data_IF_151496629769
#
_entry.id   IF_151496629769
#
_cell.length_a   1.000
_cell.length_b   1.000
_cell.length_c   1.000
_cell.angle_alpha   90.00
_cell.angle_beta   90.00
_cell.angle_gamma   90.00
#
_symmetry.space_group_name_H-M   'P 1'
#
loop_
_entity.id
_entity.type
_entity.pdbx_description
1 polymer ?
#
# COMPACT_ATOMS: atom_id res chain seq x y z
N UNK A 1 -1.01 5.47 -8.85
CA UNK A 1 0.16 7.03 -8.70
C UNK A 1 1.03 6.73 -9.48
N UNK A 2 0.87 8.22 -10.43
CA UNK A 2 1.53 7.79 -12.02
C UNK A 2 2.79 7.15 -11.59
N UNK A 3 3.13 6.48 -12.95
CA UNK A 3 4.43 5.44 -12.87
C UNK A 3 5.49 6.33 -12.93
N UNK A 4 6.08 5.93 -10.89
CA UNK A 4 7.30 7.34 -10.97
C UNK A 4 8.21 6.43 -11.96
N UNK A 5 8.68 7.76 -12.71
CA UNK A 5 10.32 7.62 -13.44
C UNK A 5 11.11 7.40 -12.35
N UNK A 6 11.89 6.61 -11.85
CA UNK A 6 12.61 6.36 -11.17
C UNK A 6 14.13 6.76 -11.13
N UNK A 7 14.29 6.73 -12.74
CA UNK A 7 15.69 7.12 -13.39
C UNK A 7 15.80 9.09 -13.43
N UNK A 8 14.64 9.49 -13.56
CA UNK A 8 14.20 10.93 -13.60
C UNK A 8 14.45 11.20 -11.52
N UNK A 9 13.43 10.25 -10.53
CA UNK A 9 13.97 10.58 -9.70
C UNK A 9 15.09 10.62 -8.72
N UNK A 10 15.91 9.21 -9.13
CA UNK A 10 17.39 9.29 -9.01
C UNK A 10 18.11 10.25 -9.48
N UNK A 11 18.33 10.98 -10.44
CA UNK A 11 19.12 11.64 -11.13
C UNK A 11 19.03 13.04 -10.29
N UNK A 12 17.49 13.21 -9.99
CA UNK A 12 17.40 14.62 -8.95
C UNK A 12 17.73 14.13 -7.56
N UNK A 13 17.66 13.76 -6.98
CA UNK A 13 18.46 12.72 -6.05
C UNK A 13 19.80 13.40 -5.46
N UNK A 14 20.57 12.87 -6.83
CA UNK A 14 22.24 12.96 -7.12
C UNK A 14 22.42 14.22 -7.29
N UNK A 15 21.74 15.00 -8.32
CA UNK A 15 22.18 16.40 -8.31
C UNK A 15 21.72 16.92 -6.77
N UNK A 16 20.93 17.05 -6.03
CA UNK A 16 20.51 17.69 -4.73
C UNK A 16 21.32 17.09 -3.79
N UNK A 17 22.06 15.93 -3.60
CA UNK A 17 23.38 15.47 -2.88
C UNK A 17 24.60 16.66 -3.05
N UNK A 18 24.63 16.19 -4.65
CA UNK A 18 26.43 17.43 -4.78
C UNK A 18 25.71 18.03 -5.10
N UNK A 19 24.85 19.25 -4.85
CA UNK A 19 24.47 20.97 -5.14
C UNK A 19 24.16 20.83 -3.51
N UNK A 20 24.37 20.22 -2.45
CA UNK A 20 23.76 20.65 -1.29
C UNK A 20 25.28 21.31 -0.25
N UNK A 21 24.91 22.18 -0.08
CA UNK A 21 25.52 22.87 0.91
C UNK A 21 26.26 22.18 2.63
N UNK A 22 25.08 21.54 2.88
CA UNK A 22 25.01 20.99 4.07
C UNK A 22 25.97 19.77 4.14
N UNK A 23 26.07 19.31 2.74
CA UNK A 23 26.87 17.86 2.45
C UNK A 23 28.38 18.23 2.07
N UNK A 24 29.34 17.45 3.19
CA UNK A 24 30.70 17.73 2.56
C UNK A 24 31.24 17.12 1.79
N UNK A 25 31.87 18.00 1.36
CA UNK A 25 33.15 17.26 0.09
C UNK A 25 33.48 15.52 0.10
N UNK A 26 33.68 15.35 1.47
CA UNK A 26 33.90 13.94 1.91
C UNK A 26 32.95 12.95 1.30
N UNK A 27 31.36 13.51 1.93
CA UNK A 27 30.50 12.71 1.88
C UNK A 27 30.45 12.48 0.23
N UNK A 28 30.31 13.41 -0.59
CA UNK A 28 30.00 13.18 -2.14
C UNK A 28 30.98 12.69 -2.74
N UNK A 29 32.36 12.89 -2.71
CA UNK A 29 33.01 11.80 -2.41
C UNK A 29 32.63 10.00 -2.58
N UNK A 30 32.78 10.06 -1.27
CA UNK A 30 32.07 8.71 -0.90
C UNK A 30 30.60 8.36 -1.49
N UNK A 31 30.06 8.92 -1.57
CA UNK A 31 28.65 9.03 -3.28
C UNK A 31 28.77 8.66 -4.27
N UNK A 32 29.92 8.99 -5.00
CA UNK A 32 30.29 9.15 -6.03
C UNK A 32 31.22 7.57 -5.89
N UNK A 33 31.59 7.42 -5.00
CA UNK A 33 32.37 5.45 -5.22
C UNK A 33 31.17 4.50 -5.00
N UNK A 34 30.19 5.15 -4.21
CA UNK A 34 29.17 3.92 -4.08
C UNK A 34 28.15 3.99 -5.22
N UNK A 35 28.19 4.97 -5.80
CA UNK A 35 27.62 5.30 -7.45
C UNK A 35 27.98 4.04 -8.11
N UNK A 36 29.83 3.86 -8.00
CA UNK A 36 30.16 3.18 -9.14
C UNK A 36 30.37 1.74 -8.98
N UNK A 37 30.14 1.41 -6.87
CA UNK A 37 29.69 0.14 -7.00
C UNK A 37 28.27 -0.46 -6.75
N UNK A 38 27.35 0.38 -6.45
CA UNK A 38 26.12 0.04 -6.51
C UNK A 38 25.15 -0.21 -7.68
N UNK A 39 25.16 -1.34 -8.45
CA UNK A 39 24.60 -1.52 -9.32
C UNK A 39 23.35 -2.35 -9.03
N UNK A 40 21.79 -1.96 -9.09
CA UNK A 40 20.98 -2.24 -8.66
C UNK A 40 19.43 -1.29 -9.81
N UNK A 41 18.38 -1.74 -9.85
CA UNK A 41 17.07 -1.70 -10.31
C UNK A 41 17.35 0.30 -10.33
N UNK A 42 16.85 1.05 -10.63
CA UNK A 42 16.42 1.92 -10.52
C UNK A 42 15.96 2.77 -9.62
N UNK A 43 14.41 2.36 -9.40
CA UNK A 43 13.81 2.52 -8.08
C UNK A 43 14.52 1.97 -6.39
N UNK A 44 15.38 1.23 -6.82
CA UNK A 44 16.16 1.06 -5.77
C UNK A 44 17.32 1.57 -5.41
N UNK A 45 17.67 2.50 -6.42
CA UNK A 45 19.09 3.52 -6.12
C UNK A 45 18.07 4.82 -5.94
N UNK A 46 16.88 5.27 -6.35
CA UNK A 46 16.30 6.19 -6.22
C UNK A 46 15.94 6.24 -4.88
N UNK A 47 15.62 5.23 -3.89
CA UNK A 47 15.36 5.34 -2.87
C UNK A 47 16.38 5.51 -2.11
N UNK A 48 17.72 4.92 -2.00
CA UNK A 48 18.78 4.56 -1.60
C UNK A 48 19.25 6.29 -1.54
N UNK A 49 19.35 6.84 -2.80
CA UNK A 49 19.97 8.28 -2.65
C UNK A 49 18.81 9.52 -1.98
N UNK A 50 17.45 8.83 -2.10
CA UNK A 50 17.21 9.96 -1.40
C UNK A 50 17.16 9.55 0.02
N UNK A 51 17.91 8.31 0.44
CA UNK A 51 18.04 8.34 2.27
C UNK A 51 19.52 8.84 2.23
N UNK A 52 20.21 8.89 1.35
CA UNK A 52 21.42 9.73 1.49
C UNK A 52 21.12 10.94 2.06
N UNK A 53 20.79 11.62 0.97
CA UNK A 53 20.44 12.84 0.79
C UNK A 53 20.14 13.27 2.17
N UNK A 54 18.96 12.46 2.86
CA UNK A 54 18.48 13.00 4.18
C UNK A 54 19.61 12.96 5.43
N UNK A 55 20.22 11.77 5.53
CA UNK A 55 20.96 11.38 6.64
C UNK A 55 22.51 11.90 6.61
N UNK A 56 23.06 12.17 5.38
CA UNK A 56 24.82 12.54 5.45
C UNK A 56 24.86 13.85 5.61
N UNK A 57 23.62 14.60 5.77
CA UNK A 57 24.02 16.42 6.46
C UNK A 57 24.19 15.93 7.76
N UNK A 58 24.01 15.23 8.54
CA UNK A 58 24.20 14.73 9.96
C UNK A 58 25.29 14.52 10.10
N UNK A 59 26.43 13.98 8.73
CA UNK A 59 27.69 14.00 9.04
C UNK A 59 28.98 14.25 8.43
N UNK A 60 29.54 15.04 9.00
CA UNK A 60 31.09 15.89 8.35
C UNK A 60 32.14 14.95 7.11
N UNK A 61 32.47 13.69 7.81
CA UNK A 61 33.01 12.66 7.20
C UNK A 61 32.13 11.12 7.48
N UNK A 62 31.09 10.83 7.05
CA UNK A 62 30.43 9.56 6.85
C UNK A 62 31.54 8.17 7.17
N UNK A 63 32.56 8.63 6.13
CA UNK A 63 33.82 6.92 6.04
C UNK A 63 34.44 7.01 7.55
N UNK A 64 34.71 8.31 8.38
CA UNK A 64 35.18 8.36 8.88
C UNK A 64 34.40 7.98 10.52
N UNK A 65 33.23 8.31 10.57
CA UNK A 65 32.22 8.83 11.17
C UNK A 65 31.24 7.39 11.85
N UNK A 66 31.43 6.81 10.77
CA UNK A 66 30.86 5.51 10.69
C UNK A 66 31.51 4.57 11.60
N UNK A 67 32.55 4.78 12.30
CA UNK A 67 33.42 4.28 13.14
C UNK A 67 33.32 4.67 14.84
N UNK A 68 32.42 5.67 14.57
CA UNK A 68 32.59 6.77 15.88
C UNK A 68 31.22 6.02 16.51
N UNK A 69 31.03 5.30 17.64
CA UNK A 69 29.59 5.25 18.17
C UNK A 69 28.89 6.23 18.85
N UNK A 70 29.57 7.06 19.16
CA UNK A 70 28.53 8.44 20.02
C UNK A 70 27.81 9.15 18.57
N UNK A 71 29.15 9.07 17.75
CA UNK A 71 28.21 9.89 16.92
C UNK A 71 27.09 9.11 15.80
N UNK A 72 27.59 7.84 15.76
CA UNK A 72 26.32 7.23 14.83
C UNK A 72 25.05 7.12 15.79
N UNK A 73 25.20 7.22 17.04
CA UNK A 73 23.80 6.96 17.71
C UNK A 73 23.40 8.12 18.19
N UNK A 74 24.27 9.22 18.45
CA UNK A 74 23.08 10.47 17.86
C UNK A 74 22.70 11.06 16.36
N UNK A 75 23.21 10.36 15.64
CA UNK A 75 22.52 10.55 14.35
C UNK A 75 21.21 9.54 14.18
N UNK A 76 21.59 8.47 14.60
CA UNK A 76 20.11 7.16 14.58
C UNK A 76 18.94 8.16 15.51
N UNK A 77 19.56 8.54 17.14
CA UNK A 77 18.51 8.70 17.67
C UNK A 77 17.29 10.06 17.06
N UNK A 78 18.42 10.85 16.00
CA UNK A 78 17.78 11.81 15.33
C UNK A 78 16.49 11.58 14.37
N UNK A 79 16.88 10.30 13.81
CA UNK A 79 16.48 9.56 12.78
C UNK A 79 14.75 8.72 12.96
N UNK A 80 15.18 8.66 14.47
CA UNK A 80 14.31 7.75 15.08
C UNK A 80 12.77 7.59 15.23
N UNK A 81 12.51 9.05 15.39
CA UNK A 81 11.53 9.84 15.32
C UNK A 81 10.52 9.19 14.28
N UNK A 82 11.08 9.01 13.05
CA UNK A 82 10.18 8.65 11.50
C UNK A 82 9.85 7.01 11.73
N UNK A 83 8.42 7.54 10.78
CA UNK A 83 7.81 5.81 10.53
C UNK A 83 8.97 5.09 9.40
N UNK A 84 10.38 5.43 8.84
CA UNK A 84 11.10 5.25 8.06
C UNK A 84 12.19 4.91 8.27
N UNK A 85 12.65 4.57 10.14
CA UNK A 85 13.42 4.98 10.66
C UNK A 85 13.78 3.25 9.91
N UNK A 86 13.34 2.05 10.15
CA UNK A 86 13.82 0.85 9.70
C UNK A 86 14.47 0.80 8.18
N UNK A 87 14.43 2.01 7.47
CA UNK A 87 14.54 1.91 5.66
C UNK A 87 15.80 3.24 5.91
N UNK A 88 15.78 3.72 6.90
CA UNK A 88 17.33 4.60 6.69
C UNK A 88 18.38 3.59 7.68
N UNK A 89 18.02 2.99 8.41
CA UNK A 89 19.06 1.90 9.23
C UNK A 89 19.43 0.71 8.25
N UNK A 90 18.59 0.77 7.21
CA UNK A 90 18.71 -0.48 6.12
C UNK A 90 19.56 0.02 5.05
N UNK A 91 19.42 1.42 4.34
CA UNK A 91 20.51 1.87 3.69
C UNK A 91 21.37 2.43 4.22
N UNK A 92 21.41 2.88 5.47
CA UNK A 92 22.85 3.49 6.17
C UNK A 92 24.07 1.96 5.88
N UNK A 93 23.30 1.09 6.32
CA UNK A 93 23.79 -0.52 6.91
C UNK A 93 24.84 -0.75 5.56
N UNK A 94 23.90 -0.88 4.21
CA UNK A 94 24.20 -0.93 2.61
C UNK A 94 25.25 -0.10 2.09
N UNK A 95 25.18 1.37 2.49
CA UNK A 95 26.40 1.97 1.91
C UNK A 95 27.48 1.90 2.75
N UNK A 96 27.35 2.08 4.19
CA UNK A 96 28.55 1.71 5.15
C UNK A 96 29.10 0.60 5.13
N UNK A 97 28.30 -0.90 4.55
CA UNK A 97 29.17 -1.91 3.98
C UNK A 97 30.13 -2.06 2.78
N UNK A 98 29.26 -1.22 1.85
CA UNK A 98 30.05 -1.07 0.37
C UNK A 98 31.23 -0.18 0.62
N UNK A 99 31.66 0.49 1.46
CA UNK A 99 32.45 1.52 1.18
C UNK A 99 33.42 0.67 2.15
N UNK A 100 33.35 0.04 3.15
CA UNK A 100 34.17 -0.82 3.90
C UNK A 100 34.19 -2.08 3.22
N UNK A 101 34.31 -2.83 2.13
CA UNK A 101 34.22 -3.97 1.43
C UNK A 101 33.62 -5.05 1.78
N UNK A 102 32.13 -4.54 1.97
CA UNK A 102 31.04 -5.75 2.15
C UNK A 102 31.22 -5.52 3.99
N UNK A 103 31.51 -4.96 4.52
CA UNK A 103 32.08 -5.15 5.78
C UNK A 103 31.35 -3.90 6.38
N UNK A 104 29.77 -4.12 7.78
CA UNK A 104 29.62 -3.40 8.47
C UNK A 104 30.77 -3.08 9.82
N UNK A 105 30.47 -1.95 9.97
CA UNK A 105 31.33 -1.19 10.84
C UNK A 105 30.81 -1.61 12.37
N UNK A 106 31.62 -2.17 13.62
CA UNK A 106 31.12 -2.60 14.64
C UNK A 106 30.44 -1.61 15.07
N UNK A 107 30.71 -0.14 15.33
CA UNK A 107 30.00 0.91 16.36
C UNK A 107 28.37 0.80 15.77
N UNK A 108 28.76 0.97 14.33
CA UNK A 108 27.19 1.05 13.57
C UNK A 108 26.58 -0.20 13.57
N UNK A 109 27.42 -1.33 13.57
CA UNK A 109 26.52 -2.84 13.91
C UNK A 109 25.81 -2.95 15.76
N UNK A 110 26.55 -2.05 16.36
CA UNK A 110 26.33 -2.10 18.02
C UNK A 110 25.44 -1.19 18.53
N UNK A 111 25.68 -0.03 18.03
CA UNK A 111 24.58 0.99 17.65
C UNK A 111 23.16 1.26 17.80
N UNK A 112 22.89 0.16 16.32
CA UNK A 112 21.36 -0.24 16.04
C UNK A 112 20.90 -1.59 16.63
N UNK A 113 21.44 -2.09 17.60
CA UNK A 113 21.09 -3.14 18.47
C UNK A 113 20.05 -2.19 19.68
N UNK A 114 20.22 -1.02 20.10
CA UNK A 114 19.51 -0.09 21.32
C UNK A 114 18.52 0.38 20.86
N UNK A 115 17.98 0.23 19.81
CA UNK A 115 16.66 0.39 19.01
C UNK A 115 15.75 -0.50 19.01
N UNK A 116 14.79 -0.86 19.53
CA UNK A 116 13.68 -1.41 19.55
C UNK A 116 13.45 -1.47 18.16
N UNK A 117 13.03 -2.72 17.54
CA UNK A 117 12.13 -2.74 16.63
C UNK A 117 10.65 -2.25 16.43
N UNK A 118 10.19 -1.00 15.90
CA UNK A 118 8.71 -0.75 15.73
C UNK A 118 8.17 -2.45 15.10
N UNK A 119 6.99 -2.37 16.10
CA UNK A 119 6.19 -3.78 15.47
C UNK A 119 5.26 -2.70 14.64
N UNK A 120 5.56 -2.61 12.94
CA UNK A 120 5.06 -2.63 12.18
C UNK A 120 3.80 -3.24 11.34
N UNK A 121 2.94 -3.59 12.24
CA UNK A 121 1.80 -4.15 11.89
C UNK A 121 0.59 -3.25 12.71
N UNK A 122 -0.55 -2.96 11.34
CA UNK A 122 -1.36 -2.53 11.92
C UNK A 122 -2.64 -2.70 13.08
N UNK A 123 -2.12 -4.24 13.47
CA UNK A 123 -2.65 -4.90 14.46
C UNK A 123 -4.02 -5.28 14.35
N UNK A 124 -4.45 -4.80 13.34
CA UNK A 124 -6.10 -5.39 12.47
C UNK A 124 -6.45 -6.77 13.24
N UNK A 125 -7.67 -6.83 13.67
CA UNK A 125 -7.82 -8.15 14.33
C UNK A 125 -9.25 -8.87 13.39
N UNK A 126 -9.73 -9.55 13.58
CA UNK A 126 -10.81 -10.01 13.09
C UNK A 126 -11.80 -8.77 12.96
N UNK A 127 -12.47 -8.57 14.26
CA UNK A 127 -13.82 -8.00 13.85
C UNK A 127 -13.38 -6.24 13.18
N UNK A 128 -12.00 -5.76 12.93
CA UNK A 128 -11.76 -5.10 12.38
C UNK A 128 -11.99 -4.92 10.90
N UNK A 129 -12.35 -6.61 10.43
CA UNK A 129 -12.09 -6.17 8.80
C UNK A 129 -13.74 -5.93 8.38
N UNK A 130 -14.00 -5.36 7.48
CA UNK A 130 -15.42 -4.91 6.46
C UNK A 130 -15.48 -6.37 5.85
N UNK A 131 -16.80 -7.15 6.62
CA UNK A 131 -17.57 -8.08 6.16
C UNK A 131 -18.09 -8.00 4.69
N UNK A 132 -18.42 -8.77 3.87
CA UNK A 132 -19.07 -8.47 2.45
C UNK A 132 -20.79 -7.98 2.86
N UNK A 133 -21.05 -8.39 3.79
CA UNK A 133 -22.73 -7.59 4.18
C UNK A 133 -22.39 -6.45 4.28
N UNK A 134 -21.68 -5.76 5.38
CA UNK A 134 -21.55 -4.42 5.36
C UNK A 134 -20.61 -3.72 4.27
N UNK A 135 -20.33 -4.25 3.30
CA UNK A 135 -19.55 -3.87 1.93
C UNK A 135 -21.01 -3.40 1.23
N UNK A 136 -21.89 -4.10 0.92
CA UNK A 136 -22.94 -4.35 0.36
C UNK A 136 -24.09 -2.77 1.12
N UNK A 137 -23.89 -2.64 2.20
CA UNK A 137 -24.37 -1.72 2.71
C UNK A 137 -23.67 -0.25 2.82
N UNK A 138 -22.67 -0.27 2.53
CA UNK A 138 -21.74 0.67 2.78
C UNK A 138 -21.80 1.38 1.10
N UNK A 139 -22.51 0.67 0.17
CA UNK A 139 -21.89 1.01 -1.58
C UNK A 139 -23.39 1.59 -1.55
N UNK A 140 -24.53 1.00 -0.82
CA UNK A 140 -25.56 1.97 -1.16
C UNK A 140 -25.71 2.98 -0.94
N UNK A 141 -25.06 3.16 -0.09
CA UNK A 141 -24.91 5.09 0.08
C UNK A 141 -24.48 5.84 -0.78
N UNK A 142 -24.04 5.38 -1.96
CA UNK A 142 -23.61 5.98 -3.27
C UNK A 142 -24.49 6.05 -4.32
N UNK A 143 -24.30 6.64 -5.11
CA UNK A 143 -25.25 6.40 -6.86
C UNK A 143 -23.91 6.38 -7.44
N UNK A 144 -22.42 6.75 -7.10
CA UNK A 144 -21.22 6.40 -8.53
C UNK A 144 -21.18 4.98 -8.58
N UNK A 145 -21.77 4.55 -9.70
CA UNK A 145 -20.94 3.20 -10.20
C UNK A 145 -19.57 3.26 -10.45
N UNK A 146 -18.96 4.01 -10.15
CA UNK A 146 -17.29 3.33 -9.96
C UNK A 146 -17.01 3.37 -8.25
N UNK A 147 -17.34 4.17 -7.86
CA UNK A 147 -16.90 3.70 -6.33
C UNK A 147 -17.79 2.47 -5.67
N UNK A 148 -19.04 2.51 -5.76
CA UNK A 148 -19.27 1.27 -5.26
C UNK A 148 -18.42 -0.28 -5.99
N UNK A 149 -17.80 -0.29 -7.81
CA UNK A 149 -17.12 -1.05 -8.62
C UNK A 149 -15.87 -1.03 -7.09
N UNK A 150 -15.27 -0.07 -7.16
CA UNK A 150 -13.99 0.15 -6.82
C UNK A 150 -13.93 -0.19 -5.19
N UNK A 151 -14.48 -0.27 -4.39
CA UNK A 151 -14.97 -0.79 -3.47
C UNK A 151 -14.99 -2.16 -3.20
N UNK A 152 -16.34 -2.35 -3.91
CA UNK A 152 -16.76 -4.14 -3.98
C UNK A 152 -15.47 -5.05 -4.50
N UNK A 153 -14.92 -4.64 -5.89
CA UNK A 153 -13.18 -5.03 -6.15
C UNK A 153 -12.37 -4.97 -5.53
N UNK A 154 -12.05 -4.08 -4.91
CA UNK A 154 -11.21 -4.27 -3.34
C UNK A 154 -11.56 -5.00 -2.54
N UNK A 155 -12.67 -5.10 -1.77
CA UNK A 155 -12.82 -5.99 -0.66
C UNK A 155 -12.97 -7.22 -0.88
N UNK A 156 -13.06 -7.40 -3.25
CA UNK A 156 -12.84 -9.03 -3.13
C UNK A 156 -11.64 -9.14 -3.49
N UNK A 157 -10.85 -8.56 -4.61
CA UNK A 157 -9.54 -9.31 -4.55
C UNK A 157 -8.58 -8.55 -3.90
N UNK A 158 -8.97 -7.53 -2.82
CA UNK A 158 -7.74 -7.09 -2.25
C UNK A 158 -6.49 -6.51 -2.83
N UNK A 159 -6.48 -6.35 -3.82
CA UNK A 159 -4.92 -5.56 -4.96
C UNK A 159 -4.67 -4.91 -3.43
N UNK A 160 -2.71 -4.71 -3.94
CA UNK A 160 -2.04 -3.44 -2.91
C UNK A 160 -2.35 -2.14 -4.14
N UNK A 161 -2.69 -1.39 -3.18
CA UNK A 161 -2.92 -0.07 -3.65
C UNK A 161 -2.41 0.64 -4.81
N UNK A 162 -1.28 0.06 -5.18
CA UNK A 162 -0.15 0.64 -5.96
C UNK A 162 -0.90 -0.02 -7.89
N UNK A 163 -1.02 -1.48 -7.21
CA UNK A 163 -1.46 -2.64 -8.14
C UNK A 163 -3.17 -2.18 -8.72
N UNK A 164 -3.77 -1.64 -7.48
CA UNK A 164 -5.35 -1.24 -8.46
C UNK A 164 -5.57 -0.34 -8.56
N UNK A 165 -4.95 1.27 -8.06
CA UNK A 165 -5.26 2.13 -8.68
C UNK A 165 -4.43 2.45 -10.18
N UNK A 166 -3.49 1.32 -10.82
CA UNK A 166 -2.40 1.03 -11.77
C UNK A 166 -3.19 0.58 -12.80
N UNK A 167 -4.54 -0.05 -12.56
CA UNK A 167 -5.06 -1.23 -13.58
C UNK A 167 -6.07 -0.18 -14.69
N UNK A 168 -5.59 -0.67 -15.87
CA UNK A 168 -6.37 0.05 -16.99
C UNK A 168 -7.74 -0.46 -17.52
N UNK A 169 -8.32 -0.57 -18.14
CA UNK A 169 -9.73 -0.63 -18.46
C UNK A 169 -9.40 -2.24 -19.53
N UNK A 170 -8.49 -2.30 -20.34
CA UNK A 170 -7.75 -3.49 -20.63
C UNK A 170 -7.06 -4.13 -20.23
N UNK A 171 -6.67 -4.21 -18.34
CA UNK A 171 -6.87 -5.39 -17.89
C UNK A 171 -7.81 -6.46 -17.46
N UNK A 172 -8.43 -5.83 -17.80
CA UNK A 172 -10.36 -6.67 -17.08
C UNK A 172 -10.45 -7.62 -18.86
N UNK A 173 -10.83 -8.50 -18.22
CA UNK A 173 -11.61 -9.88 -19.01
C UNK A 173 -12.72 -10.29 -18.95
N UNK A 174 -13.62 -10.28 -19.04
CA UNK A 174 -15.01 -10.98 -18.61
C UNK A 174 -14.78 -13.03 -19.24
N UNK A 175 -14.75 -13.40 -18.20
CA UNK A 175 -14.58 -14.76 -18.77
C UNK A 175 -16.16 -15.88 -17.98
N UNK A 176 -17.26 -15.78 -19.10
CA UNK A 176 -18.12 -16.51 -18.16
C UNK A 176 -18.56 -15.82 -16.59
N UNK A 177 -18.47 -16.60 -15.99
CA UNK A 177 -19.15 -15.86 -14.59
C UNK A 177 -18.11 -15.45 -13.40
N UNK A 178 -16.67 -15.17 -14.42
CA UNK A 178 -15.66 -14.58 -13.56
C UNK A 178 -15.22 -13.23 -14.67
N UNK A 179 -14.23 -12.64 -14.10
CA UNK A 179 -13.55 -11.32 -14.10
C UNK A 179 -12.46 -11.47 -13.91
N UNK A 180 -11.34 -11.44 -15.10
CA UNK A 180 -9.97 -12.48 -15.00
C UNK A 180 -9.33 -10.19 -14.80
N UNK A 181 -8.57 -10.17 -13.70
CA UNK A 181 -7.72 -8.41 -13.73
C UNK A 181 -6.21 -9.35 -14.42
N UNK A 182 -5.59 -8.81 -14.72
CA UNK A 182 -4.26 -9.10 -15.29
C UNK A 182 -3.52 -7.92 -14.42
N UNK A 183 -2.72 -8.30 -14.00
CA UNK A 183 -1.30 -7.83 -12.96
C UNK A 183 -0.37 -7.43 -13.70
N UNK A 184 0.28 -6.82 -14.75
CA UNK A 184 1.93 -6.44 -15.27
C UNK A 184 2.85 -6.64 -14.16
N UNK A 185 2.87 -5.20 -13.15
CA UNK A 185 3.62 -4.47 -12.49
C UNK A 185 3.93 -5.29 -10.79
N UNK A 186 4.25 -5.82 -10.66
CA UNK A 186 4.16 -7.11 -9.43
C UNK A 186 5.93 -6.58 -8.95
N UNK A 187 6.05 -6.90 -7.68
CA UNK A 187 6.88 -6.46 -6.95
C UNK A 187 8.09 -7.26 -7.67
N UNK A 188 7.49 -8.46 -7.61
CA UNK A 188 8.95 -9.66 -8.12
C UNK A 188 8.91 -9.52 -9.36
N UNK A 189 8.21 -9.38 -10.66
CA UNK A 189 8.45 -8.58 -12.10
C UNK A 189 7.50 -10.16 -12.64
N UNK A 190 7.25 -11.22 -12.09
CA UNK A 190 6.12 -12.15 -12.63
C UNK A 190 4.67 -11.33 -12.70
N UNK A 191 4.18 -10.99 -13.75
CA UNK A 191 2.48 -10.97 -14.26
C UNK A 191 1.58 -11.90 -12.95
N UNK A 192 0.17 -11.71 -12.54
CA UNK A 192 -0.20 -12.23 -12.24
C UNK A 192 -1.79 -12.12 -12.72
N UNK A 193 -2.62 -13.04 -12.73
CA UNK A 193 -4.28 -12.60 -12.84
C UNK A 193 -4.72 -13.20 -11.52
N UNK A 194 -5.85 -12.21 -11.53
CA UNK A 194 -6.66 -12.12 -9.91
C UNK A 194 -7.95 -12.34 -10.93
N UNK A 195 -9.06 -13.54 -10.08
CA UNK A 195 -10.06 -13.68 -10.55
C UNK A 195 -11.06 -12.79 -9.57
N UNK A 196 -11.76 -12.59 -10.17
CA UNK A 196 -13.14 -12.11 -9.56
C UNK A 196 -14.36 -12.78 -9.70
N UNK A 197 -15.09 -13.07 -8.14
CA UNK A 197 -16.38 -13.84 -8.63
C UNK A 197 -17.44 -13.13 -7.61
N UNK A 198 -16.90 -12.51 -6.40
CA UNK A 198 -17.96 -11.72 -5.89
C UNK A 198 -18.57 -10.19 -6.30
N UNK A 199 -17.28 -9.82 -7.04
CA UNK A 199 -17.74 -8.54 -7.24
C UNK A 199 -17.71 -8.25 -8.84
N UNK A 200 -17.81 -9.33 -9.70
CA UNK A 200 -18.43 -8.85 -10.91
C UNK A 200 -19.27 -8.20 -11.48
N UNK A 201 -20.84 -8.51 -10.45
CA UNK A 201 -21.77 -7.19 -10.82
C UNK A 201 -21.41 -5.77 -10.91
N UNK A 202 -20.59 -5.39 -9.91
CA UNK A 202 -20.61 -4.04 -9.53
C UNK A 202 -19.47 -3.65 -10.83
N UNK A 203 -18.63 -4.77 -10.79
CA UNK A 203 -17.08 -4.22 -11.69
C UNK A 203 -17.84 -4.02 -13.38
N UNK A 204 -19.01 -5.13 -13.99
CA UNK A 204 -19.38 -5.31 -15.16
C UNK A 204 -19.70 -4.12 -15.49
N UNK A 205 -20.49 -3.23 -14.65
CA UNK A 205 -21.43 -2.31 -14.54
C UNK A 205 -20.95 -1.40 -14.30
N UNK A 206 -19.79 -0.89 -14.10
CA UNK A 206 -18.71 0.24 -14.48
C UNK A 206 -18.24 -0.31 -16.01
N UNK A 207 -17.76 -1.30 -16.05
CA UNK A 207 -17.06 -1.86 -17.59
C UNK A 207 -17.86 -0.88 -18.38
N UNK A 208 -19.55 -0.97 -18.27
CA UNK A 208 -20.03 -0.84 -19.32
C UNK A 208 -20.78 1.02 -19.34
N UNK A 209 -20.46 1.83 -18.20
CA UNK A 209 -20.47 2.53 -17.78
C UNK A 209 -19.61 3.30 -18.14
N UNK A 210 -18.22 2.92 -18.15
CA UNK A 210 -17.11 3.39 -18.42
C UNK A 210 -16.78 4.60 -19.49
N UNK A 211 -16.31 6.13 -19.02
CA UNK A 211 -17.05 6.81 -20.39
C UNK A 211 -15.85 6.68 -21.67
N UNK A 212 -14.82 6.10 -21.46
CA UNK A 212 -13.89 6.12 -22.62
C UNK A 212 -13.86 4.35 -23.12
N UNK A 213 -13.65 3.28 -22.47
CA UNK A 213 -13.59 2.31 -22.55
C UNK A 213 -12.31 1.82 -23.83
N UNK A 214 -11.23 2.88 -23.65
CA UNK A 214 -10.31 2.52 -24.16
C UNK A 214 -9.47 1.51 -23.12
N UNK A 215 -8.74 0.64 -23.93
CA UNK A 215 -7.60 -0.47 -23.32
C UNK A 215 -6.48 0.12 -22.35
N UNK A 216 -6.30 1.70 -22.85
CA UNK A 216 -4.83 2.49 -22.10
C UNK A 216 -5.44 3.27 -21.14
N UNK A 217 -6.91 3.49 -21.55
CA UNK A 217 -7.26 4.49 -20.34
C UNK A 217 -7.12 4.01 -19.02
N UNK A 218 -6.71 4.83 -18.00
CA UNK A 218 -6.69 4.08 -16.40
C UNK A 218 -8.42 3.85 -16.06
N UNK A 219 -8.97 2.45 -15.88
CA UNK A 219 -9.92 1.75 -15.31
C UNK A 219 -10.50 2.59 -14.08
N UNK A 220 -10.25 3.30 -13.13
CA UNK A 220 -10.74 4.25 -12.29
C UNK A 220 -10.34 5.20 -12.79
N UNK A 221 -11.30 6.55 -13.06
CA UNK A 221 -11.02 8.24 -13.20
C UNK A 221 -11.61 8.96 -12.44
N UNK A 222 -10.75 9.66 -12.29
CA UNK A 222 -11.28 10.79 -11.01
C UNK A 222 -13.11 11.40 -11.40
N UNK A 223 -13.41 11.39 -10.67
CA UNK A 223 -14.86 11.69 -10.73
C UNK A 223 -15.01 13.68 -10.25
N UNK A 224 -15.57 13.83 -11.33
CA UNK A 224 -15.45 15.72 -11.06
C UNK A 224 -14.08 16.72 -10.60
N UNK A 225 -13.96 17.71 -11.51
CA UNK A 225 -12.97 18.64 -12.29
C UNK A 225 -11.78 18.09 -12.54
N UNK A 226 -11.98 17.14 -14.03
CA UNK A 226 -11.19 16.86 -15.03
C UNK A 226 -11.52 17.77 -16.27
N UNK A 227 -12.60 18.91 -16.17
CA UNK A 227 -12.44 20.20 -17.72
C UNK A 227 -12.10 19.09 -18.27
N UNK A 228 -12.81 17.84 -18.78
CA UNK A 228 -12.88 16.74 -20.25
C UNK A 228 -11.47 16.15 -20.06
N UNK A 229 -10.84 15.74 -19.28
CA UNK A 229 -9.42 15.40 -19.07
C UNK A 229 -9.73 14.04 -18.43
N UNK A 230 -8.99 12.72 -18.95
CA UNK A 230 -9.25 11.55 -18.21
C UNK A 230 -7.88 11.30 -17.34
N UNK A 231 -8.12 11.85 -15.49
CA UNK A 231 -7.52 11.71 -14.44
C UNK A 231 -7.44 10.68 -13.70
N UNK A 232 -6.04 9.82 -13.89
CA UNK A 232 -6.35 8.71 -12.74
C UNK A 232 -6.60 8.99 -11.34
N UNK A 233 -6.82 8.24 -10.71
CA UNK A 233 -7.00 8.40 -9.52
C UNK A 233 -6.06 8.30 -8.73
N UNK A 234 -5.93 8.98 -7.55
CA UNK A 234 -4.84 8.86 -6.57
C UNK A 234 -4.34 8.09 -5.59
N UNK A 235 -4.01 7.50 -4.15
CA UNK A 235 -4.88 6.90 -3.16
C UNK A 235 -4.96 7.61 -2.56
N UNK A 236 -4.54 8.88 -2.05
CA UNK A 236 -5.22 9.93 -1.40
C UNK A 236 -6.90 10.16 -1.80
N UNK A 237 -6.96 10.65 -2.55
CA UNK A 237 -8.62 10.16 -3.13
C UNK A 237 -9.14 9.39 -2.71
N UNK A 238 -9.19 8.06 -3.72
CA UNK A 238 -9.56 7.04 -3.69
C UNK A 238 -10.26 6.82 -1.78
N UNK A 239 -9.14 6.87 -0.92
CA UNK A 239 -9.06 7.42 0.52
C UNK A 239 -10.49 7.81 1.09
N UNK A 240 -10.52 8.84 0.24
CA UNK A 240 -11.21 10.06 0.67
C UNK A 240 -12.56 9.67 -0.05
N UNK A 241 -12.92 9.15 -0.97
CA UNK A 241 -14.36 8.31 -1.38
C UNK A 241 -14.64 7.33 -0.71
N UNK A 242 -13.87 6.33 0.04
CA UNK A 242 -14.27 5.11 0.50
C UNK A 242 -14.45 5.56 2.20
N UNK A 243 -13.84 7.08 2.69
CA UNK A 243 -14.21 7.43 4.03
C UNK A 243 -15.28 8.15 3.72
N UNK A 244 -16.25 8.79 2.44
CA UNK A 244 -17.14 9.18 2.49
C UNK A 244 -18.33 8.49 2.32
N UNK A 245 -18.60 7.42 2.09
CA UNK A 245 -19.29 6.25 2.33
C UNK A 245 -19.63 5.67 3.49
N UNK A 246 -18.50 5.96 4.77
CA UNK A 246 -18.58 5.89 6.32
C UNK A 246 -19.53 7.43 7.08
N UNK A 247 -19.51 8.26 6.38
CA UNK A 247 -19.96 9.79 6.62
C UNK A 247 -21.55 9.74 7.36
N UNK A 248 -21.69 10.06 8.39
CA UNK A 248 -23.43 10.21 8.58
C UNK A 248 -24.14 10.83 7.58
N UNK A 249 -24.81 10.02 7.01
CA UNK A 249 -26.30 10.90 6.33
C UNK A 249 -27.12 11.33 7.22
N UNK A 250 -27.92 12.34 7.11
CA UNK A 250 -29.21 12.99 8.00
C UNK A 250 -30.16 12.61 7.01
N UNK A 251 -31.14 11.49 8.12
CA UNK A 251 -32.41 11.75 6.95
C UNK A 251 -33.45 12.86 7.68
N UNK A 252 -34.16 13.39 6.90
CA UNK A 252 -34.79 14.59 7.03
C UNK A 252 -36.77 13.76 7.29
N UNK A 253 -36.83 13.34 8.67
CA UNK A 253 -38.07 12.73 8.44
C UNK A 253 -38.98 13.67 8.61
N UNK A 254 -39.88 13.45 8.06
CA UNK A 254 -41.18 14.11 8.06
C UNK A 254 -42.99 13.66 8.76
N UNK A 255 -42.98 14.35 9.82
CA UNK A 255 -44.01 13.85 10.38
C UNK A 255 -45.30 14.84 10.28
N UNK A 256 -46.52 14.88 10.20
CA UNK A 256 -47.39 15.54 9.66
C UNK A 256 -47.71 17.26 10.73
N UNK A 257 -46.67 17.66 11.65
CA UNK A 257 -46.20 18.50 11.59
C UNK A 257 -44.67 19.18 12.42
N UNK A 258 -44.34 18.06 11.51
CA UNK A 258 -42.70 18.66 12.40
C UNK A 258 -41.41 18.15 11.15
N UNK A 259 -40.69 18.73 11.20
CA UNK A 259 -39.46 17.93 10.35
C UNK A 259 -37.98 18.40 11.45
N UNK A 260 -37.42 16.80 11.41
CA UNK A 260 -36.37 16.83 12.16
C UNK A 260 -35.44 15.88 11.24
N UNK A 261 -34.16 16.28 11.71
CA UNK A 261 -33.19 15.01 11.13
C UNK A 261 -32.72 13.82 11.77
N UNK A 262 -32.77 12.84 11.87
CA UNK A 262 -32.18 12.00 12.11
C UNK A 262 -31.23 11.46 11.68
N UNK A 263 -29.88 10.53 12.26
CA UNK A 263 -28.77 10.07 11.76
C UNK A 263 -29.47 8.58 11.30
N UNK A 264 -28.92 8.82 9.76
CA UNK A 264 -29.49 7.51 8.59
C UNK A 264 -28.65 6.51 8.68
N UNK A 265 -28.53 6.17 10.09
CA UNK A 265 -27.89 4.43 10.19
C UNK A 265 -26.24 4.80 10.78
N UNK A 266 -26.14 3.65 11.08
CA UNK A 266 -24.73 3.32 12.08
C UNK A 266 -23.19 3.59 11.07
N UNK A 267 -22.10 4.27 12.31
CA UNK A 267 -21.00 4.92 11.02
C UNK A 267 -20.48 3.37 11.84
N UNK A 268 -19.67 2.57 10.10
CA UNK A 268 -19.15 1.58 10.55
C UNK A 268 -17.76 2.15 11.23
N UNK A 269 -17.14 1.54 12.72
CA UNK A 269 -16.33 1.76 13.30
C UNK A 269 -15.34 1.25 12.80
N UNK A 270 -14.99 1.03 11.51
CA UNK A 270 -13.38 0.04 11.32
C UNK A 270 -12.86 1.26 10.26
N UNK A 271 -11.59 0.49 9.82
CA UNK A 271 -10.75 1.33 9.11
C UNK A 271 -11.03 0.95 7.43
N UNK A 272 -11.26 2.07 7.08
CA UNK A 272 -12.23 2.19 5.34
C UNK A 272 -10.60 2.38 4.18
N UNK A 273 -9.68 1.76 4.13
CA UNK A 273 -8.69 2.36 3.36
C UNK A 273 -8.56 1.45 2.18
N UNK A 274 -7.70 1.29 1.42
CA UNK A 274 -7.47 0.23 0.58
C UNK A 274 -6.41 -1.34 1.44
N UNK A 275 -5.45 -0.77 2.25
CA UNK A 275 -5.06 -1.51 2.46
C UNK A 275 -5.86 -2.76 4.08
N UNK A 276 -6.77 -1.84 4.45
CA UNK A 276 -7.83 -2.26 5.48
C UNK A 276 -8.61 -3.25 4.53
N UNK A 277 -8.86 -2.76 3.79
CA UNK A 277 -10.00 -3.62 2.56
C UNK A 277 -9.14 -5.06 2.25
N UNK A 278 -7.63 -4.81 1.61
CA UNK A 278 -7.05 -5.73 1.24
C UNK A 278 -6.91 -7.11 2.34
N UNK A 279 -7.00 -6.31 3.81
CA UNK A 279 -6.87 -7.78 4.80
C UNK A 279 -8.29 -8.12 5.36
N UNK A 280 -9.22 -7.49 5.15
CA UNK A 280 -10.37 -7.79 5.05
C UNK A 280 -11.14 -9.01 3.91
N UNK A 281 -10.70 -8.54 2.95
CA UNK A 281 -10.37 -9.52 1.38
C UNK A 281 -9.46 -10.70 1.85
N UNK A 282 -8.45 -10.95 2.03
CA UNK A 282 -7.75 -12.22 3.08
C UNK A 282 -8.36 -12.58 3.92
N UNK A 283 -9.28 -12.16 4.61
CA UNK A 283 -9.84 -13.28 5.54
C UNK A 283 -11.60 -13.39 5.46
N UNK A 284 -12.10 -12.70 4.02
CA UNK A 284 -13.15 -13.12 3.41
C UNK A 284 -12.63 -14.63 2.65
N UNK A 285 -11.79 -14.72 1.84
CA UNK A 285 -10.68 -15.71 1.81
C UNK A 285 -10.92 -17.18 2.44
N UNK A 286 -9.84 -16.59 3.63
CA UNK A 286 -10.39 -17.50 4.59
C UNK A 286 -11.48 -18.29 5.38
N UNK A 287 -12.25 -17.33 5.22
CA UNK A 287 -13.73 -17.65 5.99
C UNK A 287 -14.56 -18.09 5.34
N UNK A 288 -14.18 -18.38 3.42
CA UNK A 288 -14.88 -19.02 2.75
C UNK A 288 -14.23 -20.20 2.45
N UNK A 289 -13.01 -20.77 3.34
CA UNK A 289 -12.28 -22.04 2.92
C UNK A 289 -11.64 -22.19 1.19
N UNK A 290 -11.33 -20.81 0.93
CA UNK A 290 -10.15 -20.96 -0.31
C UNK A 290 -9.25 -21.27 -0.18
N UNK A 291 -8.58 -21.99 -1.19
CA UNK A 291 -7.52 -22.81 -1.01
C UNK A 291 -5.91 -22.23 -0.36
N UNK A 292 -5.27 -22.42 0.33
CA UNK A 292 -4.44 -21.13 1.31
C UNK A 292 -3.28 -20.87 0.20
N UNK A 293 -3.11 -21.95 -1.24
CA UNK A 293 -1.86 -21.68 -2.41
C UNK A 293 -2.58 -20.58 -3.29
N UNK A 294 -3.76 -21.14 -3.66
CA UNK A 294 -4.79 -20.16 -4.67
C UNK A 294 -5.42 -18.60 -3.49
N UNK A 295 -5.29 -18.27 -2.88
CA UNK A 295 -5.44 -16.72 -1.66
C UNK A 295 -4.64 -16.14 -1.80
N UNK A 296 -3.39 -17.13 -1.27
CA UNK A 296 -1.70 -16.59 -1.12
C UNK A 296 -1.41 -16.15 -2.72
N UNK A 297 -1.43 -16.90 -3.65
CA UNK A 297 -1.40 -16.60 -5.04
C UNK A 297 -1.87 -15.02 -5.48
N UNK A 298 -3.26 -15.14 -5.32
CA UNK A 298 -4.13 -14.11 -5.56
C UNK A 298 -3.79 -12.78 -5.19
N UNK A 299 -3.75 -12.35 -3.88
CA UNK A 299 -3.09 -11.57 -3.12
C UNK A 299 -1.63 -11.11 -3.63
N UNK A 300 -0.75 -12.49 -4.07
CA UNK A 300 0.81 -11.93 -4.30
C UNK A 300 1.73 -12.25 -3.19
N UNK A 301 1.04 -12.95 -1.77
CA UNK A 301 1.97 -13.17 -0.73
C UNK A 301 2.62 -14.54 -1.00
N UNK A 302 3.69 -14.71 -0.51
CA UNK A 302 4.04 -15.98 -0.18
C UNK A 302 2.68 -16.67 1.37
N UNK A 303 2.78 -17.99 0.87
CA UNK A 303 1.85 -19.04 1.39
C UNK A 303 2.35 -18.49 3.07
N UNK A 304 3.16 -18.44 3.77
CA UNK A 304 3.73 -18.01 5.53
C UNK A 304 3.43 -16.60 5.71
N UNK A 305 3.23 -15.72 4.68
CA UNK A 305 3.12 -14.47 4.95
C UNK A 305 1.26 -14.09 4.81
N UNK A 306 0.99 -14.54 3.98
CA UNK A 306 -0.65 -15.01 4.08
C UNK A 306 -1.26 -15.27 5.48
N UNK A 307 -0.90 -16.15 5.73
CA UNK A 307 -1.17 -17.14 6.63
C UNK A 307 -1.13 -16.49 8.19
N UNK A 308 0.21 -15.66 8.58
CA UNK A 308 0.80 -15.22 9.44
C UNK A 308 0.46 -13.73 9.95
N UNK A 309 0.50 -13.34 8.97
CA UNK A 309 0.24 -11.45 8.87
C UNK A 309 -1.26 -10.88 8.54
N UNK A 310 -2.09 -11.93 7.41
CA UNK A 310 -3.06 -10.99 6.88
C UNK A 310 -4.48 -11.80 7.26
N UNK A 311 -5.33 -11.12 7.53
CA UNK A 311 -6.60 -12.24 7.27
C UNK A 311 -6.44 -12.70 8.84
N UNK A 312 -6.35 -11.79 9.74
CA UNK A 312 -5.81 -12.95 11.69
C UNK A 312 -6.94 -12.73 11.74
N UNK A 313 -7.67 -14.76 12.02
CA UNK A 313 -8.55 -14.39 12.32
C UNK A 313 -8.74 -14.86 14.11
N UNK A 314 -10.05 -14.34 14.63
CA UNK A 314 -10.19 -14.54 16.21
C UNK A 314 -10.28 -15.87 16.51
N UNK A 315 -10.98 -16.26 17.43
CA UNK A 315 -10.56 -17.72 18.02
C UNK A 315 -12.26 -18.13 17.58
N UNK A 316 -13.44 -17.12 17.87
CA UNK A 316 -14.78 -17.46 17.12
C UNK A 316 -15.19 -17.92 15.54
N UNK A 317 -14.32 -16.88 14.76
CA UNK A 317 -13.93 -17.20 13.25
C UNK A 317 -13.37 -18.49 12.51
N UNK A 318 -12.93 -19.01 13.72
CA UNK A 318 -12.07 -20.27 13.49
C UNK A 318 -12.69 -21.32 13.91
N UNK A 319 -13.70 -21.27 14.95
CA UNK A 319 -14.58 -22.21 15.27
C UNK A 319 -15.72 -22.40 14.40
N UNK A 320 -16.60 -21.15 13.99
CA UNK A 320 -17.49 -21.55 12.61
C UNK A 320 -17.28 -22.04 11.35
N UNK A 321 -15.64 -21.68 11.26
CA UNK A 321 -14.93 -22.63 9.91
C UNK A 321 -14.82 -24.20 10.32
N UNK A 322 -14.63 -24.57 11.08
CA UNK A 322 -14.69 -25.60 11.91
C UNK A 322 -16.24 -25.99 11.50
N UNK A 323 -17.33 -25.50 12.12
CA UNK A 323 -18.46 -26.08 12.12
C UNK A 323 -19.21 -26.31 10.62
N UNK A 324 -18.46 -25.19 10.11
CA UNK A 324 -19.15 -24.78 8.25
C UNK A 324 -18.31 -26.46 7.81
N UNK A 325 -17.46 -26.86 7.82
CA UNK A 325 -16.43 -27.65 7.56
C UNK A 325 -17.12 -29.60 7.74
N UNK A 326 -17.44 -29.69 9.36
CA UNK A 326 -18.63 -30.30 10.11
C UNK A 326 -20.15 -30.43 9.61
N UNK A 327 -20.68 -29.34 8.24
CA UNK A 327 -21.72 -29.64 8.14
C UNK A 327 -22.77 -29.10 8.99
N UNK A 328 -22.39 -28.16 10.01
CA UNK A 328 -23.01 -27.52 11.31
C UNK A 328 -23.37 -26.04 10.42
#
# INVERSE_FOLDING_TARGET
>A
MPILDYHKSQKRYLQNIYGSPNIGDANKEAVRDFERIYKVKDATRAIMFQRLYEFLPHFKNFRKEMFDYDKVMSVLAKLSGTGTFETYRGRMKRFAALLNQGEIPKPLKQAWKQFKKTKNGRGLKGDDHVTWAEGLDLIKKTTSVQVKAMFMVQLDAGFRPGEFIDLDYGDCKVKGDFIIVSIDNTKTGEPREVELWRSVPFLLTWLQAHPTKRKKDPLWIQENETKGEIIRYRYSAVRKRFLSLNAVTWKRVATDNCHYFTPDKVKLDKPLDLYALRHASCFLDKSENVPTDIAAYRHGHSIKFFTETYGQEDSRSRMGRIDKFRGK
#
